data_IF_937773171086
#
_entry.id   IF_937773171086
#
_cell.length_a   1.000
_cell.length_b   1.000
_cell.length_c   1.000
_cell.angle_alpha   90.00
_cell.angle_beta   90.00
_cell.angle_gamma   90.00
#
_symmetry.space_group_name_H-M   'P 1'
#
loop_
_entity.id
_entity.type
_entity.pdbx_description
1 polymer ?
#
# COMPACT_ATOMS: atom_id res chain seq x y z
N UNK A 1 -2.92 -8.48 21.36
CA UNK A 1 -2.48 -7.32 20.70
C UNK A 1 -3.88 -7.11 19.89
N UNK A 2 -4.57 -5.77 20.08
CA UNK A 2 -5.29 -5.46 18.92
C UNK A 2 -4.60 -4.69 17.85
N UNK A 3 -4.30 -5.86 16.92
CA UNK A 3 -4.21 -5.45 15.74
C UNK A 3 -4.84 -4.59 14.70
N UNK A 4 -4.43 -3.47 15.08
CA UNK A 4 -5.17 -1.85 14.69
C UNK A 4 -4.35 -1.54 13.22
N UNK A 5 -5.16 -2.46 12.14
CA UNK A 5 -5.10 -2.93 10.60
C UNK A 5 -5.74 -0.76 10.15
N UNK A 6 -4.20 -0.46 9.40
CA UNK A 6 -3.88 0.77 8.73
C UNK A 6 -3.89 0.85 7.54
N UNK A 7 -4.28 2.25 7.05
CA UNK A 7 -4.91 1.70 5.43
C UNK A 7 -3.50 2.42 4.58
N UNK A 8 -3.72 1.24 3.36
CA UNK A 8 -2.67 1.72 2.62
C UNK A 8 -1.80 3.09 2.77
N UNK A 9 -3.29 4.02 2.60
CA UNK A 9 -2.40 5.54 2.79
C UNK A 9 -1.70 6.06 4.04
N UNK A 10 -2.16 5.43 4.97
CA UNK A 10 -1.52 5.67 6.07
C UNK A 10 -0.24 5.01 6.36
N UNK A 11 0.00 3.86 6.22
CA UNK A 11 1.14 3.31 6.24
C UNK A 11 2.05 3.93 4.73
N UNK A 12 1.92 4.21 3.89
CA UNK A 12 2.12 5.09 2.80
C UNK A 12 2.84 6.05 3.76
N UNK A 13 2.38 7.02 4.22
CA UNK A 13 2.55 8.09 4.91
C UNK A 13 3.04 8.10 6.12
N UNK A 14 3.08 7.12 6.88
CA UNK A 14 3.97 6.84 8.14
C UNK A 14 5.47 6.46 8.25
N UNK A 15 5.60 6.01 6.60
CA UNK A 15 7.13 5.78 5.63
C UNK A 15 7.62 7.36 4.92
N UNK A 16 6.54 8.00 5.27
CA UNK A 16 7.27 9.45 4.44
C UNK A 16 7.52 9.60 2.67
N UNK A 17 6.85 8.41 2.16
CA UNK A 17 6.45 8.53 1.23
C UNK A 17 5.66 9.21 0.51
N UNK A 18 5.74 10.55 -0.57
CA UNK A 18 4.50 10.59 -1.68
C UNK A 18 4.15 9.21 -2.90
N UNK A 19 2.98 9.87 -3.37
CA UNK A 19 2.52 8.15 -3.76
C UNK A 19 3.36 7.98 -5.09
N UNK A 20 4.08 9.06 -5.96
CA UNK A 20 4.84 8.53 -6.78
C UNK A 20 5.96 8.21 -6.32
N UNK A 21 6.46 8.55 -5.37
CA UNK A 21 8.03 7.42 -5.00
C UNK A 21 7.42 6.49 -3.95
N UNK A 22 6.48 6.20 -3.68
CA UNK A 22 5.88 4.81 -3.17
C UNK A 22 5.14 3.89 -4.62
N UNK A 23 4.65 4.37 -5.87
CA UNK A 23 4.24 4.05 -6.68
C UNK A 23 5.66 3.52 -7.39
N UNK A 24 7.10 4.70 -7.57
CA UNK A 24 8.26 3.65 -8.33
C UNK A 24 8.78 2.57 -7.19
N UNK A 25 8.91 2.83 -6.27
CA UNK A 25 9.44 1.58 -5.74
C UNK A 25 8.69 0.31 -5.67
N UNK A 26 7.35 0.28 -5.76
CA UNK A 26 6.08 -0.88 -5.94
C UNK A 26 6.75 -1.72 -6.91
N UNK A 27 6.66 -0.32 -8.01
CA UNK A 27 7.06 -0.82 -9.58
C UNK A 27 5.38 -0.85 -10.76
N UNK A 28 4.80 0.29 -10.06
CA UNK A 28 3.89 0.53 -10.18
C UNK A 28 3.38 2.13 -10.64
N UNK A 29 2.18 2.45 -11.49
CA UNK A 29 2.32 3.50 -11.70
C UNK A 29 1.20 4.35 -10.64
N UNK A 30 1.33 6.04 -10.36
CA UNK A 30 1.36 6.57 -9.79
C UNK A 30 -0.57 6.40 -8.94
N UNK A 31 -1.16 6.38 -10.12
CA UNK A 31 -2.28 5.99 -10.76
C UNK A 31 -2.71 4.97 -10.13
N UNK A 32 -2.21 3.94 -10.22
CA UNK A 32 -2.25 2.68 -9.30
C UNK A 32 -2.55 2.44 -8.17
N UNK A 33 -1.43 3.18 -7.50
CA UNK A 33 -1.49 2.93 -6.19
C UNK A 33 -2.59 3.95 -5.75
N UNK A 34 -2.80 4.90 -6.65
CA UNK A 34 -4.12 6.02 -5.59
C UNK A 34 -5.56 4.84 -5.97
N UNK A 35 -5.72 4.21 -6.91
CA UNK A 35 -7.04 3.21 -7.49
C UNK A 35 -6.61 2.25 -5.80
N UNK A 36 -6.02 1.92 -5.34
CA UNK A 36 -5.60 1.26 -4.57
C UNK A 36 -5.85 1.87 -2.85
N UNK A 37 -5.41 2.76 -2.96
CA UNK A 37 -5.20 3.51 -1.60
C UNK A 37 -7.12 4.31 -1.31
N UNK A 38 -8.31 3.78 -2.41
CA UNK A 38 -9.15 4.47 -3.02
C UNK A 38 -10.29 3.67 -2.70
N UNK A 39 -9.64 2.00 -2.93
CA UNK A 39 -10.37 0.44 -3.03
C UNK A 39 -10.85 0.63 -4.40
N UNK A 40 -10.51 1.02 -5.75
CA UNK A 40 -11.07 1.40 -6.77
C UNK A 40 -10.57 -0.02 -7.64
N UNK A 41 -9.29 -0.73 -7.22
CA UNK A 41 -8.73 -1.70 -7.81
C UNK A 41 -8.05 -2.26 -6.32
N UNK A 42 -7.67 -3.75 -6.68
CA UNK A 42 -6.73 -4.53 -6.35
C UNK A 42 -5.49 -4.82 -6.20
N UNK A 43 -4.30 -4.83 -5.61
CA UNK A 43 -2.53 -5.58 -6.00
C UNK A 43 -3.24 -7.00 -6.34
N UNK A 44 -2.58 -8.00 -7.36
CA UNK A 44 -1.66 -9.06 -7.09
C UNK A 44 -1.18 -9.27 -5.65
N UNK A 45 -0.89 -10.66 -6.40
CA UNK A 45 0.14 -11.21 -5.32
C UNK A 45 1.49 -10.61 -5.95
N UNK A 46 2.27 -10.68 -6.85
CA UNK A 46 3.23 -10.22 -6.88
C UNK A 46 3.07 -8.37 -6.61
N UNK A 47 2.53 -7.84 -6.62
CA UNK A 47 2.48 -6.02 -6.18
C UNK A 47 2.45 -6.44 -4.67
N UNK A 48 1.77 -7.42 -3.70
CA UNK A 48 1.25 -7.13 -2.47
C UNK A 48 2.47 -7.63 -2.07
N UNK A 49 3.34 -8.74 -2.50
CA UNK A 49 5.02 -8.55 -2.52
C UNK A 49 5.96 -7.58 -1.85
N UNK A 50 5.85 -7.02 -3.02
CA UNK A 50 6.40 -5.66 -3.10
C UNK A 50 5.62 -4.57 -2.24
N UNK A 51 4.07 -4.43 -1.90
CA UNK A 51 3.91 -3.51 -1.09
C UNK A 51 4.58 -4.01 0.33
N UNK A 52 4.37 -5.10 0.15
CA UNK A 52 5.31 -5.90 2.16
C UNK A 52 6.35 -5.86 2.04
N UNK A 53 7.51 -5.57 1.30
CA UNK A 53 9.11 -4.97 0.78
C UNK A 53 9.28 -3.62 1.21
N UNK A 54 8.60 -2.94 0.73
CA UNK A 54 8.48 -1.36 0.45
C UNK A 54 8.19 -0.78 1.87
N UNK A 55 6.87 -1.20 2.69
CA UNK A 55 6.07 -0.58 3.67
C UNK A 55 6.36 -1.76 5.14
N UNK A 56 7.19 -2.67 4.75
CA UNK A 56 7.66 -3.57 5.88
C UNK A 56 6.74 -3.75 7.10
N UNK A 57 5.41 -4.48 6.04
CA UNK A 57 4.37 -4.55 6.92
C UNK A 57 3.97 -5.64 6.57
N UNK A 58 3.10 -6.85 7.04
CA UNK A 58 1.96 -7.66 6.54
C UNK A 58 1.23 -7.13 5.92
N UNK A 59 0.28 -8.05 4.61
CA UNK A 59 -0.35 -7.59 3.91
C UNK A 59 -1.67 -7.63 4.93
N UNK A 60 -1.74 -8.12 5.83
CA UNK A 60 -2.34 -8.76 6.99
C UNK A 60 -3.06 -7.81 8.35
N UNK A 61 -2.49 -6.84 7.90
CA UNK A 61 -2.45 -5.59 8.46
C UNK A 61 -2.64 -4.22 8.03
N UNK A 62 -2.72 -4.64 6.50
CA UNK A 62 -2.99 -3.44 5.90
C UNK A 62 -4.67 -3.64 5.21
N UNK A 63 -5.41 -2.20 5.30
CA UNK A 63 -6.89 -2.00 4.81
C UNK A 63 -6.60 -1.19 3.57
N UNK A 64 -6.74 -1.65 2.62
CA UNK A 64 -7.14 -1.42 1.43
C UNK A 64 -9.12 -1.37 1.17
N UNK A 65 -8.87 0.17 1.42
CA UNK A 65 -10.67 0.69 2.00
C UNK A 65 -11.40 0.68 0.20
N UNK A 66 -12.87 0.20 0.93
CA UNK A 66 -13.88 0.81 -0.57
C UNK A 66 -14.73 1.71 0.10
#
# INVERSE_FOLDING_TARGET
MKNDKLTLKSVRALRGYTQVEAAKLIGISPDTLSNYECGKSYPDIPILKKIEEVYQISYNDIIFLV
#
